data_IF_140757708139
#
_entry.id   IF_140757708139
#
_cell.length_a   1.000
_cell.length_b   1.000
_cell.length_c   1.000
_cell.angle_alpha   90.00
_cell.angle_beta   90.00
_cell.angle_gamma   90.00
#
_symmetry.space_group_name_H-M   'P 1'
#
loop_
_entity.id
_entity.type
_entity.pdbx_description
1 polymer ?
#
# COMPACT_ATOMS: atom_id res chain seq x y z
N UNK A 1 -2.21 23.70 9.56
CA UNK A 1 -3.14 22.41 8.63
C UNK A 1 -3.49 21.35 10.20
N UNK A 2 -4.56 20.92 10.82
CA UNK A 2 -4.89 19.75 11.75
C UNK A 2 -3.82 18.46 11.18
N UNK A 3 -3.47 17.58 12.47
CA UNK A 3 -2.75 16.28 12.41
C UNK A 3 -4.51 15.22 11.25
N UNK A 4 -5.08 16.06 11.43
CA UNK A 4 -6.13 14.47 10.86
C UNK A 4 -6.26 14.83 9.25
N UNK A 5 -5.67 15.94 8.56
CA UNK A 5 -5.69 16.04 7.24
C UNK A 5 -4.31 15.48 6.71
N UNK A 6 -3.18 15.79 7.68
CA UNK A 6 -2.15 14.68 6.94
C UNK A 6 -2.49 13.49 7.53
N UNK A 7 -2.94 12.48 8.10
CA UNK A 7 -3.35 11.66 8.43
C UNK A 7 -3.84 10.96 6.71
N UNK A 8 -4.97 11.89 6.82
CA UNK A 8 -6.14 11.57 5.47
C UNK A 8 -5.13 11.36 4.26
N UNK A 9 -4.64 12.53 4.08
CA UNK A 9 -3.48 12.67 2.80
C UNK A 9 -2.48 11.12 2.83
N UNK A 10 -1.74 10.99 4.18
CA UNK A 10 -0.67 10.00 4.06
C UNK A 10 -1.57 8.38 3.79
N UNK A 11 -2.83 8.47 4.28
CA UNK A 11 -3.73 7.06 3.73
C UNK A 11 -4.15 7.04 2.64
N UNK A 12 -4.08 8.09 1.58
CA UNK A 12 -4.51 8.60 0.54
C UNK A 12 -2.98 7.94 -0.36
N UNK A 13 -2.12 8.40 -0.14
CA UNK A 13 -0.85 8.35 -0.63
C UNK A 13 -0.41 6.98 -0.68
N UNK A 14 -0.36 6.37 0.37
CA UNK A 14 -0.12 5.22 1.01
C UNK A 14 -1.10 3.87 0.07
N UNK A 15 -2.63 4.08 -0.35
CA UNK A 15 -3.06 3.65 -0.83
C UNK A 15 -3.00 3.46 -2.26
N UNK A 16 -2.64 4.66 -2.83
CA UNK A 16 -2.23 4.78 -4.31
C UNK A 16 -1.06 4.03 -4.79
N UNK A 17 -0.09 4.10 -3.87
CA UNK A 17 1.25 3.09 -4.14
C UNK A 17 0.86 1.62 -3.75
N UNK A 18 -0.19 1.42 -2.46
CA UNK A 18 -0.46 -0.56 -2.85
C UNK A 18 -1.14 -0.85 -3.97
N UNK A 19 -2.51 0.22 -4.44
CA UNK A 19 -2.46 0.26 -5.73
C UNK A 19 -1.71 -0.44 -7.43
N UNK A 20 -0.69 0.87 -7.13
CA UNK A 20 0.29 0.50 -8.10
C UNK A 20 0.79 -0.64 -8.09
N UNK A 21 1.45 -0.62 -6.83
CA UNK A 21 1.89 -2.34 -6.81
C UNK A 21 1.01 -3.52 -6.82
N UNK A 22 -0.06 -3.68 -6.64
CA UNK A 22 -1.05 -4.62 -6.98
C UNK A 22 -1.11 -4.79 -8.06
N UNK A 23 -1.20 -3.54 -9.19
CA UNK A 23 -1.13 -3.10 -10.64
C UNK A 23 -0.28 -3.94 -11.67
N UNK A 24 1.13 -4.36 -10.70
CA UNK A 24 2.35 -4.41 -11.08
C UNK A 24 2.47 -5.65 -10.71
N UNK A 25 2.08 -6.29 -10.07
CA UNK A 25 1.67 -7.85 -9.85
C UNK A 25 0.68 -8.26 -10.86
N UNK A 26 -0.02 -7.83 -11.04
CA UNK A 26 -1.05 -8.50 -11.96
C UNK A 26 -0.28 -8.52 -13.22
N UNK A 27 0.29 -7.47 -14.18
CA UNK A 27 1.12 -7.38 -15.09
C UNK A 27 2.10 -8.50 -14.85
N UNK A 28 2.63 -8.34 -13.91
CA UNK A 28 4.29 -9.50 -13.85
C UNK A 28 3.44 -11.06 -13.35
N UNK A 29 2.50 -11.15 -13.02
CA UNK A 29 1.58 -12.65 -13.07
C UNK A 29 0.85 -12.95 -14.96
N UNK A 30 0.53 -12.04 -15.48
CA UNK A 30 0.01 -12.48 -17.24
C UNK A 30 1.28 -12.44 -17.87
N UNK A 31 2.22 -12.29 -17.46
CA UNK A 31 3.63 -12.74 -18.36
C UNK A 31 3.63 -14.44 -18.91
N UNK A 32 3.89 -15.12 -19.66
CA UNK A 32 4.66 -16.21 -19.62
C UNK A 32 5.46 -16.70 -19.12
N UNK A 33 6.31 -16.02 -18.00
CA UNK A 33 7.69 -16.07 -17.42
C UNK A 33 7.32 -14.84 -16.00
N UNK A 34 6.48 -15.21 -14.88
CA UNK A 34 6.29 -14.23 -13.65
C UNK A 34 7.39 -14.27 -12.87
N UNK A 35 8.13 -13.00 -12.82
CA UNK A 35 9.21 -12.99 -11.61
C UNK A 35 8.63 -12.99 -10.32
N UNK A 36 8.81 -14.35 -9.97
CA UNK A 36 8.28 -14.86 -8.48
C UNK A 36 8.66 -13.89 -7.06
N UNK A 37 10.04 -13.87 -7.43
CA UNK A 37 10.88 -12.44 -6.17
C UNK A 37 10.60 -11.29 -6.22
N UNK A 38 10.34 -11.03 -7.48
CA UNK A 38 9.44 -9.58 -7.42
C UNK A 38 7.51 -9.01 -6.69
N UNK A 39 7.19 -9.94 -7.35
CA UNK A 39 6.15 -10.71 -6.72
C UNK A 39 6.00 -10.64 -5.10
N UNK A 40 6.82 -11.30 -4.55
CA UNK A 40 6.58 -11.22 -3.08
C UNK A 40 7.44 -10.30 -2.52
N UNK A 41 8.30 -9.82 -3.44
CA UNK A 41 8.51 -8.21 -3.10
C UNK A 41 7.86 -6.93 -2.79
N UNK A 42 6.91 -6.97 -3.79
CA UNK A 42 6.05 -6.10 -3.65
C UNK A 42 4.53 -6.10 -2.87
N UNK A 43 4.24 -7.77 -3.01
CA UNK A 43 3.80 -8.47 -1.64
C UNK A 43 3.86 -7.59 -0.14
N UNK A 44 5.18 -7.64 -0.46
CA UNK A 44 5.49 -7.38 1.27
C UNK A 44 5.75 -6.27 1.81
N UNK A 45 5.94 -5.18 0.35
CA UNK A 45 5.85 -3.83 0.61
C UNK A 45 4.69 -3.65 0.86
N UNK A 46 3.36 -4.26 0.29
CA UNK A 46 2.03 -3.78 0.19
C UNK A 46 1.40 -4.24 1.54
N UNK A 47 2.23 -5.53 1.86
CA UNK A 47 1.65 -5.95 3.77
C UNK A 47 1.86 -4.40 4.57
N UNK A 48 3.28 -4.18 4.47
CA UNK A 48 3.70 -3.00 5.60
C UNK A 48 3.14 -2.01 5.26
N UNK A 49 2.13 -1.35 4.02
CA UNK A 49 2.40 -0.11 3.58
C UNK A 49 0.64 -0.10 4.02
N UNK A 50 -0.32 -1.68 4.03
CA UNK A 50 -1.52 -2.18 4.66
C UNK A 50 -1.24 -1.38 6.22
N UNK A 51 -0.80 -2.22 6.95
CA UNK A 51 -0.16 -1.89 7.98
C UNK A 51 0.34 -0.40 8.77
N UNK A 52 0.50 0.46 7.81
CA UNK A 52 1.20 1.88 8.09
C UNK A 52 -0.58 2.15 8.24
N UNK A 53 -0.92 2.07 6.97
CA UNK A 53 -2.26 2.67 6.88
C UNK A 53 -3.22 2.18 7.57
N UNK A 54 -3.28 1.01 8.74
CA UNK A 54 -4.34 0.77 9.57
C UNK A 54 -4.07 1.26 10.73
N UNK A 55 -2.40 1.28 11.10
CA UNK A 55 -2.27 2.40 11.95
C UNK A 55 -2.47 4.11 12.21
N UNK A 56 -2.42 4.04 10.86
CA UNK A 56 -3.10 5.87 10.84
C UNK A 56 -4.14 6.23 11.00
N UNK A 57 -4.78 4.70 10.62
CA UNK A 57 -6.86 4.73 10.38
C UNK A 57 -7.06 5.29 11.71
N UNK A 58 -6.49 3.77 12.35
CA UNK A 58 -7.09 3.93 14.25
C UNK A 58 -6.48 5.08 14.87
N UNK A 59 -5.10 5.99 14.52
CA UNK A 59 -5.15 7.00 15.39
C UNK A 59 -6.13 7.67 14.87
N UNK A 60 -6.41 7.90 13.88
CA UNK A 60 -7.48 8.92 13.11
C UNK A 60 -8.83 9.06 13.84
N UNK A 61 -8.82 7.42 14.14
CA UNK A 61 -10.25 7.43 14.93
C UNK A 61 -10.55 7.19 16.48
N UNK A 62 -9.18 7.28 17.01
CA UNK A 62 -8.88 7.54 18.57
C UNK A 62 -8.94 8.94 18.74
N UNK A 63 -8.56 10.07 17.83
CA UNK A 63 -8.24 11.24 17.90
C UNK A 63 -9.26 12.35 17.26
#
# INVERSE_FOLDING_TARGET
MTSKKRYKKQISSLKEVIKDHREKIEQENLKDSPNIDRIRHWEKEIDIYEDSVNKAKKRFERG
#
